data_IF_735156890946
#
_entry.id   IF_735156890946
#
_cell.length_a   1.000
_cell.length_b   1.000
_cell.length_c   1.000
_cell.angle_alpha   90.00
_cell.angle_beta   90.00
_cell.angle_gamma   90.00
#
_symmetry.space_group_name_H-M   'P 1'
#
loop_
_entity.id
_entity.type
_entity.pdbx_description
1 polymer ?
#
# COMPACT_ATOMS: atom_id res chain seq x y z
N UNK A 1 -32.61 -14.30 -38.65
CA UNK A 1 -32.27 -12.97 -38.23
C UNK A 1 -32.00 -12.52 -36.67
N UNK A 2 -33.19 -13.10 -36.19
CA UNK A 2 -33.60 -12.20 -34.52
C UNK A 2 -32.54 -13.57 -33.84
N UNK A 3 -32.88 -15.12 -34.13
CA UNK A 3 -31.56 -15.79 -33.08
C UNK A 3 -30.00 -15.29 -33.46
N UNK A 4 -29.86 -15.03 -34.45
CA UNK A 4 -28.15 -14.25 -34.52
C UNK A 4 -28.40 -13.63 -34.14
N UNK A 5 -29.04 -12.52 -33.94
CA UNK A 5 -28.59 -11.51 -32.99
C UNK A 5 -28.60 -11.49 -31.42
N UNK A 6 -29.53 -12.50 -31.22
CA UNK A 6 -29.91 -13.10 -29.60
C UNK A 6 -28.45 -14.04 -28.95
N UNK A 7 -27.82 -14.25 -29.90
CA UNK A 7 -26.31 -15.13 -30.10
C UNK A 7 -25.15 -14.12 -30.04
N UNK A 8 -25.75 -13.24 -30.80
CA UNK A 8 -24.33 -12.36 -30.67
C UNK A 8 -24.68 -11.09 -28.93
N UNK A 9 -25.99 -10.86 -28.70
CA UNK A 9 -25.88 -10.43 -27.06
C UNK A 9 -25.67 -10.88 -26.17
N UNK A 10 -25.28 -12.34 -26.32
CA UNK A 10 -24.92 -13.47 -25.21
C UNK A 10 -23.48 -13.59 -25.26
N UNK A 11 -22.97 -13.53 -27.11
CA UNK A 11 -21.40 -13.34 -26.60
C UNK A 11 -20.81 -11.89 -26.10
N UNK A 12 -21.45 -11.02 -26.52
CA UNK A 12 -21.40 -9.52 -25.93
C UNK A 12 -21.73 -10.05 -24.29
N UNK A 13 -22.30 -10.09 -23.78
CA UNK A 13 -22.55 -10.45 -22.07
C UNK A 13 -21.68 -11.22 -21.43
N UNK A 14 -21.42 -12.24 -22.21
CA UNK A 14 -19.88 -12.98 -21.87
C UNK A 14 -18.68 -12.75 -21.60
N UNK A 15 -18.77 -11.84 -22.67
CA UNK A 15 -17.18 -11.13 -22.76
C UNK A 15 -17.18 -9.77 -22.16
N UNK A 16 -18.30 -9.46 -21.73
CA UNK A 16 -18.60 -8.08 -20.28
C UNK A 16 -18.62 -9.01 -18.80
N UNK A 17 -18.61 -9.85 -18.77
CA UNK A 17 -19.06 -10.57 -17.82
C UNK A 17 -17.38 -11.38 -17.06
N UNK A 18 -16.73 -11.71 -18.13
CA UNK A 18 -15.14 -12.32 -18.19
C UNK A 18 -14.48 -10.84 -18.02
N UNK A 19 -15.07 -10.24 -18.70
CA UNK A 19 -13.76 -8.83 -18.40
C UNK A 19 -14.11 -8.18 -16.80
N UNK A 20 -15.24 -8.32 -16.60
CA UNK A 20 -15.69 -7.60 -15.26
C UNK A 20 -14.70 -8.63 -13.97
N UNK A 21 -15.06 -9.60 -14.21
CA UNK A 21 -14.45 -11.11 -13.35
C UNK A 21 -13.00 -10.51 -13.22
N UNK A 22 -12.34 -10.49 -14.27
CA UNK A 22 -10.32 -10.24 -14.50
C UNK A 22 -10.37 -8.98 -13.99
N UNK A 23 -10.98 -7.91 -14.28
CA UNK A 23 -10.81 -6.31 -13.41
C UNK A 23 -11.08 -6.45 -11.59
N UNK A 24 -12.12 -7.41 -11.39
CA UNK A 24 -12.47 -7.39 -10.05
C UNK A 24 -11.34 -8.32 -9.42
N UNK A 25 -10.85 -9.71 -10.31
CA UNK A 25 -9.96 -10.18 -9.20
C UNK A 25 -8.12 -9.57 -9.35
N UNK A 26 -8.29 -8.59 -10.64
CA UNK A 26 -6.59 -7.78 -10.66
C UNK A 26 -7.11 -7.03 -9.56
N UNK A 27 -7.85 -6.17 -8.57
CA UNK A 27 -8.06 -5.39 -7.86
C UNK A 27 -6.80 -5.49 -6.96
N UNK A 28 -5.98 -4.52 -7.03
CA UNK A 28 -4.37 -4.76 -6.38
C UNK A 28 -5.04 -4.53 -5.15
N UNK A 29 -5.47 -3.72 -4.44
CA UNK A 29 -6.58 -3.21 -3.17
C UNK A 29 -7.21 -4.98 -2.26
N UNK A 30 -7.56 -5.95 -3.16
CA UNK A 30 -7.88 -6.82 -2.17
C UNK A 30 -7.08 -7.65 -1.87
N UNK A 31 -5.61 -7.83 -2.58
CA UNK A 31 -4.22 -8.27 -2.22
C UNK A 31 -3.57 -7.66 -0.75
N UNK A 32 -3.97 -6.65 -0.67
CA UNK A 32 -3.98 -5.66 0.80
C UNK A 32 -4.67 -6.06 1.55
N UNK A 33 -5.91 -6.24 1.37
CA UNK A 33 -6.97 -6.74 2.65
C UNK A 33 -6.39 -8.27 2.74
N UNK A 34 -6.63 -8.99 1.56
CA UNK A 34 -6.13 -10.44 2.12
C UNK A 34 -4.70 -10.40 2.54
N UNK A 35 -3.37 -9.98 2.69
CA UNK A 35 -2.26 -9.57 3.78
C UNK A 35 -2.52 -9.48 4.76
N UNK A 36 -3.69 -8.37 5.24
CA UNK A 36 -3.91 -7.62 6.32
C UNK A 36 -4.40 -8.84 6.97
N UNK A 37 -5.63 -9.25 6.57
CA UNK A 37 -6.56 -10.09 7.43
C UNK A 37 -5.61 -11.53 7.65
N UNK A 38 -4.57 -11.49 6.75
CA UNK A 38 -3.52 -12.71 7.11
C UNK A 38 -2.02 -12.63 7.93
N UNK A 39 -2.44 -11.31 8.39
CA UNK A 39 -1.38 -10.95 8.95
C UNK A 39 0.09 -10.78 8.32
N UNK A 40 0.16 -10.51 7.01
CA UNK A 40 1.42 -11.31 6.24
C UNK A 40 1.89 -9.33 5.62
N UNK A 41 2.63 -9.37 5.28
CA UNK A 41 3.55 -7.96 4.52
C UNK A 41 3.32 -8.12 3.28
N UNK A 42 2.24 -6.77 3.29
CA UNK A 42 1.80 -6.45 1.26
C UNK A 42 2.06 -5.04 1.41
N UNK A 43 3.03 -4.08 0.54
CA UNK A 43 3.01 -2.89 -0.40
C UNK A 43 2.17 -2.45 -1.33
N UNK A 44 1.18 -1.35 -1.11
CA UNK A 44 0.34 -1.29 -1.82
C UNK A 44 0.91 -0.03 -2.19
N UNK A 45 1.29 0.34 -3.57
CA UNK A 45 1.47 1.84 -4.37
C UNK A 45 1.36 1.61 -5.44
N UNK A 46 1.28 3.08 -5.91
CA UNK A 46 1.23 3.55 -7.57
C UNK A 46 2.68 4.16 -7.12
N UNK A 47 3.29 3.94 -8.17
CA UNK A 47 4.66 4.49 -8.23
C UNK A 47 4.61 5.64 -9.09
N UNK A 48 3.78 5.33 -10.12
CA UNK A 48 3.45 6.36 -11.65
C UNK A 48 3.03 7.76 -10.69
N UNK A 49 2.31 7.56 -9.54
CA UNK A 49 1.08 8.31 -9.02
C UNK A 49 1.99 9.09 -7.38
N UNK A 50 2.84 10.03 -7.76
CA UNK A 50 3.50 10.62 -6.54
C UNK A 50 2.19 11.51 -5.99
N UNK A 51 1.21 11.37 -6.04
CA UNK A 51 -0.25 12.30 -5.28
C UNK A 51 -0.84 11.22 -4.49
N UNK A 52 -0.93 10.05 -4.99
CA UNK A 52 -1.82 8.68 -4.38
C UNK A 52 -0.98 8.58 -2.91
N UNK A 53 -1.28 8.62 -2.06
CA UNK A 53 -0.93 7.50 -0.80
C UNK A 53 -0.38 6.52 -1.11
N UNK A 54 0.42 5.34 -0.80
CA UNK A 54 0.86 3.94 -0.33
C UNK A 54 -0.10 3.37 0.89
N UNK A 55 0.19 2.12 0.80
CA UNK A 55 -1.10 1.35 1.86
C UNK A 55 0.15 0.29 2.29
N UNK A 56 0.66 0.29 3.37
CA UNK A 56 1.27 -0.91 3.73
C UNK A 56 0.55 -1.67 4.93
N UNK A 57 0.60 -3.28 4.64
CA UNK A 57 0.63 -4.17 5.67
C UNK A 57 1.36 -4.94 6.23
N UNK A 58 1.19 -5.55 7.44
CA UNK A 58 2.28 -6.11 8.39
C UNK A 58 1.96 -6.64 9.96
N UNK A 59 2.21 -7.52 9.81
CA UNK A 59 1.87 -8.58 11.33
C UNK A 59 0.05 -8.36 11.46
N UNK A 60 -0.57 -7.54 10.75
CA UNK A 60 -2.40 -7.14 11.04
C UNK A 60 -2.20 -5.71 11.53
N UNK A 61 -1.26 -4.87 11.27
CA UNK A 61 -1.24 -3.33 11.24
C UNK A 61 -1.44 -2.60 10.11
N UNK A 62 -2.38 -1.78 9.87
CA UNK A 62 -2.51 -0.95 8.43
C UNK A 62 -1.92 0.35 8.63
N UNK A 63 -0.44 0.60 7.97
CA UNK A 63 0.08 1.44 7.60
C UNK A 63 -0.46 2.65 6.02
N UNK A 64 -0.60 3.60 5.98
CA UNK A 64 -0.83 4.99 5.46
C UNK A 64 0.53 5.83 5.00
N UNK A 65 0.92 6.00 4.00
CA UNK A 65 2.03 7.00 4.03
C UNK A 65 1.77 7.76 2.79
N UNK A 66 2.37 9.29 2.93
CA UNK A 66 2.34 9.86 2.16
C UNK A 66 3.51 10.39 1.35
N UNK A 67 3.51 10.41 0.30
CA UNK A 67 4.69 10.99 -0.95
C UNK A 67 4.84 12.62 -0.81
N UNK A 68 5.95 12.85 -0.19
CA UNK A 68 6.40 14.31 -0.66
C UNK A 68 7.33 14.36 -1.64
N UNK A 69 7.11 15.18 -2.38
CA UNK A 69 8.20 15.11 -3.99
C UNK A 69 9.16 16.56 -3.50
N UNK A 70 10.49 16.58 -3.24
CA UNK A 70 11.36 17.89 -3.52
C UNK A 70 12.56 17.72 -4.69
N UNK A 71 12.92 19.12 -4.78
CA UNK A 71 14.00 18.87 -5.75
C UNK A 71 15.72 18.03 -4.60
N UNK A 72 16.32 17.24 -5.34
CA UNK A 72 17.66 16.78 -5.28
C UNK A 72 18.42 17.36 -6.28
N UNK A 73 20.15 17.44 -5.95
CA UNK A 73 20.66 18.22 -6.80
C UNK A 73 20.51 17.46 -8.48
N UNK A 74 20.53 16.68 -8.29
CA UNK A 74 20.14 16.13 -9.69
C UNK A 74 18.59 15.76 -11.02
N UNK A 75 17.99 16.14 -9.86
CA UNK A 75 16.17 15.77 -10.66
C UNK A 75 15.04 16.09 -9.22
N UNK A 76 14.02 16.65 -9.81
CA UNK A 76 12.52 16.17 -8.80
C UNK A 76 12.42 15.06 -8.20
N UNK A 77 12.46 14.66 -7.19
CA UNK A 77 12.66 13.27 -6.79
C UNK A 77 11.43 13.54 -5.38
N UNK A 78 11.22 12.28 -4.86
CA UNK A 78 10.28 11.46 -3.44
C UNK A 78 11.60 11.85 -2.42
N UNK A 79 11.14 12.43 -1.54
CA UNK A 79 12.31 12.75 -0.71
C UNK A 79 12.05 12.34 0.71
N UNK A 80 10.84 12.45 1.05
CA UNK A 80 10.30 12.08 2.49
C UNK A 80 8.79 10.84 2.42
N UNK A 81 9.00 10.32 2.67
CA UNK A 81 8.16 9.95 3.02
C UNK A 81 7.15 9.80 4.52
N UNK A 82 5.60 10.12 4.42
CA UNK A 82 5.88 10.21 6.22
C UNK A 82 4.70 9.40 6.21
N UNK A 83 4.71 8.50 7.41
CA UNK A 83 4.07 7.22 7.35
C UNK A 83 3.03 7.19 8.63
N UNK A 84 2.32 7.32 8.93
CA UNK A 84 0.93 6.81 9.83
C UNK A 84 0.02 5.67 9.65
N UNK A 85 -0.13 5.14 11.20
CA UNK A 85 -0.90 4.21 11.13
C UNK A 85 -2.34 3.98 11.00
N UNK A 86 -2.78 3.38 10.81
CA UNK A 86 -4.64 3.94 10.53
C UNK A 86 -5.41 3.90 11.97
N UNK A 87 -4.41 2.69 12.66
CA UNK A 87 -5.31 2.40 14.04
C UNK A 87 -4.23 2.45 15.10
N UNK A 88 -4.06 2.95 16.11
CA UNK A 88 -3.02 2.86 16.98
C UNK A 88 -3.11 1.91 17.97
N UNK A 89 -4.22 0.68 18.31
CA UNK A 89 -4.25 -0.25 18.92
C UNK A 89 -2.94 -1.06 17.68
N UNK A 90 -3.10 -1.52 16.58
CA UNK A 90 -2.40 -1.76 15.79
C UNK A 90 -1.06 -2.60 16.02
N UNK A 91 -0.80 -1.07 17.01
CA UNK A 91 0.93 -1.00 17.39
C UNK A 91 1.64 -1.95 18.62
N UNK A 92 0.34 -2.73 19.38
CA UNK A 92 0.56 -3.04 20.40
C UNK A 92 1.53 -4.52 20.28
N UNK A 93 1.37 -5.17 18.78
CA UNK A 93 1.94 -6.76 18.54
C UNK A 93 2.83 -6.41 17.66
N UNK A 94 3.67 -5.14 17.51
CA UNK A 94 4.78 -4.81 16.99
C UNK A 94 6.08 -4.63 17.95
N UNK A 95 7.28 -4.97 17.39
CA UNK A 95 8.33 -4.89 18.30
C UNK A 95 9.41 -3.77 17.12
N UNK A 96 10.41 -3.33 18.08
CA UNK A 96 11.30 -2.32 17.45
C UNK A 96 11.65 -2.48 16.15
N UNK A 97 11.95 -3.89 15.63
CA UNK A 97 12.74 -4.78 14.78
C UNK A 97 11.67 -4.41 13.71
N UNK A 98 10.44 -4.57 13.90
CA UNK A 98 9.51 -4.73 12.51
C UNK A 98 9.77 -3.44 12.11
N UNK A 99 9.73 -2.25 12.91
CA UNK A 99 9.97 -0.93 12.13
C UNK A 99 10.99 -0.80 11.62
N UNK A 100 12.24 -1.68 11.87
CA UNK A 100 13.33 -1.45 11.24
C UNK A 100 12.90 -2.20 9.29
N UNK A 101 12.73 -3.57 10.03
CA UNK A 101 12.00 -4.41 8.53
C UNK A 101 11.30 -3.46 7.47
N UNK A 102 10.13 -2.94 7.95
CA UNK A 102 9.14 -1.86 7.27
C UNK A 102 10.30 -1.02 6.73
N UNK A 103 11.39 -0.11 7.51
CA UNK A 103 11.80 0.63 6.77
C UNK A 103 12.80 0.29 5.74
N UNK A 104 13.40 -0.92 5.89
CA UNK A 104 14.35 -1.50 4.88
C UNK A 104 13.49 -1.94 3.37
N UNK A 105 12.13 -2.44 3.45
CA UNK A 105 11.32 -2.59 2.31
C UNK A 105 10.98 -1.14 1.81
N UNK A 106 10.60 0.06 2.35
CA UNK A 106 10.53 1.20 1.74
C UNK A 106 11.54 1.74 1.07
N UNK A 107 12.67 1.91 1.80
CA UNK A 107 14.26 2.28 0.99
C UNK A 107 14.76 1.56 -0.12
N UNK A 108 13.96 0.31 -0.11
CA UNK A 108 14.38 -1.05 -1.43
C UNK A 108 13.88 0.07 -2.56
N UNK A 109 12.23 0.26 -2.20
CA UNK A 109 11.70 1.13 -3.17
C UNK A 109 11.70 2.68 -3.53
N UNK A 110 12.16 3.16 -2.68
CA UNK A 110 12.43 4.79 -2.63
C UNK A 110 13.58 5.24 -2.02
N UNK A 111 14.80 4.51 -2.38
CA UNK A 111 16.00 4.78 -1.78
C UNK A 111 16.93 6.14 -1.52
N UNK A 112 15.99 7.18 -2.25
CA UNK A 112 16.90 8.45 -2.20
C UNK A 112 15.61 9.12 -0.38
N UNK A 113 14.64 8.40 -0.20
CA UNK A 113 13.77 9.14 0.55
C UNK A 113 13.31 8.61 2.22
N UNK A 114 13.80 10.24 3.07
CA UNK A 114 13.79 10.44 4.05
C UNK A 114 12.31 9.49 5.02
N UNK A 115 12.25 8.40 5.89
CA UNK A 115 11.15 7.73 6.19
C UNK A 115 10.55 8.80 7.40
N UNK A 116 9.83 9.21 7.59
CA UNK A 116 9.31 10.00 8.87
C UNK A 116 7.82 9.11 9.63
N UNK A 117 7.98 8.74 10.57
CA UNK A 117 7.16 8.08 11.15
C UNK A 117 6.03 9.17 12.10
N UNK A 118 4.96 9.13 11.91
CA UNK A 118 3.32 10.02 12.31
C UNK A 118 3.74 9.57 13.84
N UNK A 119 2.61 10.45 14.78
CA UNK A 119 2.09 10.14 15.58
C UNK A 119 0.65 8.98 15.64
N UNK A 120 0.72 7.85 16.29
CA UNK A 120 1.72 7.59 17.77
C UNK A 120 2.88 6.48 17.37
N UNK A 121 3.55 6.89 16.24
CA UNK A 121 3.87 5.61 15.93
C UNK A 121 5.63 5.82 16.46
N UNK A 122 5.96 7.31 16.30
CA UNK A 122 7.01 7.93 16.70
C UNK A 122 7.36 8.41 18.11
N UNK A 123 6.21 8.49 18.49
CA UNK A 123 6.46 8.18 20.54
C UNK A 123 6.26 6.85 20.58
N UNK A 124 5.98 5.69 20.38
CA UNK A 124 6.39 4.65 20.49
C UNK A 124 7.59 4.23 20.16
N UNK A 125 8.04 4.41 18.81
CA UNK A 125 9.88 4.27 18.91
C UNK A 125 10.71 5.14 19.91
N UNK A 126 10.51 6.20 20.23
CA UNK A 126 11.32 6.73 21.45
C UNK A 126 10.90 5.99 22.85
N UNK A 127 10.17 6.11 23.07
CA UNK A 127 9.90 5.04 24.40
C UNK A 127 10.94 3.52 24.54
N UNK A 128 10.72 3.22 23.46
CA UNK A 128 11.49 2.07 23.41
C UNK A 128 12.86 2.26 23.51
N UNK A 129 13.48 3.67 22.94
CA UNK A 129 15.12 3.91 22.96
C UNK A 129 15.77 3.79 24.39
N UNK A 130 15.00 4.61 25.03
CA UNK A 130 15.15 4.72 26.51
C UNK A 130 14.89 4.02 27.45
N UNK A 131 15.00 2.66 27.03
CA UNK A 131 14.56 1.15 27.73
C UNK A 131 15.02 0.25 27.88
#
# INVERSE_FOLDING_TARGET
MILILFRLVILVAMVLIAYSVIRFFMDPKRKLEKAHDHKEYYFFDDSSNVRKNFLVTYKGALFEGEKYLGTTEKSFDIITLSIGVKNASELYLLEKEDFYFLEKEMDIRYPSAKIEWKSPVKEFLRHREDS
#
